data_IF_684724413232
#
_entry.id   IF_684724413232
#
_cell.length_a   1.000
_cell.length_b   1.000
_cell.length_c   1.000
_cell.angle_alpha   90.00
_cell.angle_beta   90.00
_cell.angle_gamma   90.00
#
_symmetry.space_group_name_H-M   'P 1'
#
loop_
_entity.id
_entity.type
_entity.pdbx_description
1 polymer ?
#
# COMPACT_ATOMS: atom_id res chain seq x y z
N UNK A 1 57.39 36.89 -22.81
CA UNK A 1 57.76 35.78 -21.68
C UNK A 1 56.84 35.79 -20.90
N UNK A 2 55.95 34.67 -21.11
CA UNK A 2 54.51 34.67 -19.79
C UNK A 2 53.82 35.85 -19.42
N UNK A 3 52.51 35.73 -19.96
CA UNK A 3 51.29 34.59 -19.63
C UNK A 3 51.60 33.93 -18.54
N UNK A 4 50.41 34.86 -18.20
CA UNK A 4 49.42 33.72 -16.53
C UNK A 4 48.16 34.57 -16.86
N UNK A 5 47.18 33.83 -17.40
CA UNK A 5 46.15 32.82 -16.72
C UNK A 5 44.89 33.05 -16.37
N UNK A 6 44.24 33.15 -16.73
CA UNK A 6 42.74 33.46 -16.35
C UNK A 6 41.50 31.92 -15.89
N UNK A 7 41.62 31.63 -14.70
CA UNK A 7 40.87 31.19 -14.01
C UNK A 7 39.68 30.62 -14.96
N UNK A 8 39.22 29.03 -15.29
CA UNK A 8 38.10 29.27 -15.83
C UNK A 8 37.31 28.64 -14.92
N UNK A 9 36.19 29.63 -14.59
CA UNK A 9 34.99 29.60 -13.48
C UNK A 9 34.23 28.38 -14.04
N UNK A 10 34.64 27.58 -14.77
CA UNK A 10 33.46 25.89 -14.85
C UNK A 10 32.11 26.28 -13.89
N UNK A 11 31.38 26.96 -15.00
CA UNK A 11 29.59 26.81 -13.73
C UNK A 11 29.46 25.33 -14.50
N UNK A 12 29.64 24.64 -13.28
CA UNK A 12 29.41 22.86 -13.29
C UNK A 12 28.24 23.00 -12.93
N UNK A 13 26.68 23.44 -14.16
CA UNK A 13 25.76 22.65 -13.52
C UNK A 13 25.55 21.21 -13.89
N UNK A 14 25.65 20.43 -12.79
CA UNK A 14 25.46 18.79 -13.28
C UNK A 14 24.32 18.87 -12.84
N UNK A 15 23.11 19.93 -13.51
CA UNK A 15 21.29 19.17 -13.15
C UNK A 15 21.01 17.40 -13.29
N UNK A 16 21.50 16.94 -13.27
CA UNK A 16 21.66 15.28 -13.67
C UNK A 16 20.24 14.99 -12.18
N UNK A 17 19.28 15.56 -12.34
CA UNK A 17 17.93 14.74 -11.78
C UNK A 17 16.46 14.98 -12.52
N UNK A 18 16.45 13.90 -13.10
CA UNK A 18 15.02 13.27 -13.99
C UNK A 18 14.47 13.32 -12.67
N UNK A 19 13.23 14.18 -12.59
CA UNK A 19 11.93 14.00 -11.59
C UNK A 19 11.28 13.18 -12.14
N UNK A 20 11.29 11.54 -12.13
CA UNK A 20 9.99 10.73 -12.45
C UNK A 20 9.24 11.08 -12.24
N UNK A 21 7.64 11.69 -12.85
CA UNK A 21 6.46 11.82 -12.96
C UNK A 21 5.83 10.57 -12.30
N UNK A 22 5.70 10.26 -11.53
CA UNK A 22 4.90 9.06 -10.54
C UNK A 22 3.25 9.54 -11.33
N UNK A 23 2.75 8.13 -12.05
CA UNK A 23 1.46 8.45 -12.26
C UNK A 23 0.39 8.21 -10.81
N UNK A 24 0.49 8.89 -9.63
CA UNK A 24 0.11 9.00 -8.75
C UNK A 24 -1.08 9.90 -8.22
N UNK A 25 -2.35 9.45 -7.51
CA UNK A 25 -3.32 10.19 -7.55
C UNK A 25 -3.43 11.01 -5.99
N UNK A 26 -4.28 12.29 -5.93
CA UNK A 26 -4.31 13.13 -4.49
C UNK A 26 -4.33 11.90 -3.67
N UNK A 27 -5.43 11.00 -3.53
CA UNK A 27 -5.91 10.53 -2.51
C UNK A 27 -4.77 9.60 -2.09
N UNK A 28 -4.11 8.47 -3.56
CA UNK A 28 -3.11 7.85 -3.41
C UNK A 28 -1.84 8.36 -2.42
N UNK A 29 -1.51 9.85 -2.68
CA UNK A 29 -0.25 10.48 -1.98
C UNK A 29 -0.50 10.62 -1.07
N UNK A 30 -1.89 10.93 -0.31
CA UNK A 30 -1.96 11.52 1.18
C UNK A 30 -2.07 9.86 1.94
N UNK A 31 -2.37 9.25 1.37
CA UNK A 31 -2.74 7.47 1.76
C UNK A 31 -1.15 6.92 2.07
N UNK A 32 -0.24 7.05 0.94
CA UNK A 32 1.08 6.76 1.52
C UNK A 32 1.90 7.75 2.34
N UNK A 33 1.60 8.97 2.28
CA UNK A 33 2.42 9.35 3.63
C UNK A 33 1.51 9.33 5.13
N UNK A 34 0.62 9.54 5.03
CA UNK A 34 -0.19 8.87 6.29
C UNK A 34 0.69 7.83 7.08
N UNK A 35 0.06 6.30 6.21
CA UNK A 35 0.89 5.16 6.48
C UNK A 35 2.34 5.28 6.46
N UNK A 36 3.12 5.93 6.20
CA UNK A 36 4.83 6.22 6.11
C UNK A 36 5.10 7.19 7.82
N UNK A 37 4.35 7.85 7.64
CA UNK A 37 4.72 8.60 9.11
C UNK A 37 4.25 7.84 10.17
N UNK A 38 3.16 7.17 10.27
CA UNK A 38 2.72 5.97 11.32
C UNK A 38 3.15 5.01 11.66
N UNK A 39 3.46 4.12 10.73
CA UNK A 39 4.23 2.68 10.76
C UNK A 39 5.38 2.81 10.19
N UNK A 40 5.94 3.61 9.49
CA UNK A 40 7.51 3.63 9.07
C UNK A 40 7.63 2.51 8.12
N UNK A 41 7.24 1.61 7.23
CA UNK A 41 6.99 0.45 6.98
C UNK A 41 8.46 0.47 6.08
N UNK A 42 8.72 -0.62 5.89
CA UNK A 42 10.25 -0.87 5.05
C UNK A 42 9.06 -1.23 3.67
N UNK A 43 8.57 -2.20 3.55
CA UNK A 43 7.69 -1.96 2.36
C UNK A 43 6.15 -1.47 2.09
N UNK A 44 6.08 -0.16 1.49
CA UNK A 44 4.49 0.33 1.26
C UNK A 44 3.92 0.47 -0.28
N UNK A 45 3.56 -0.12 -0.71
CA UNK A 45 2.82 -0.14 -2.18
C UNK A 45 1.14 0.13 -1.97
N UNK A 46 0.56 0.85 -2.73
CA UNK A 46 -0.45 1.90 -2.73
C UNK A 46 -1.52 1.53 -4.05
N UNK A 47 -1.96 0.61 -4.68
CA UNK A 47 -2.67 0.98 -6.36
C UNK A 47 -3.90 0.55 -6.19
N UNK A 48 -4.14 1.91 -6.76
CA UNK A 48 -5.89 1.96 -7.28
C UNK A 48 -6.21 1.14 -7.94
N UNK A 49 -7.85 0.39 -7.25
CA UNK A 49 -7.99 -0.66 -8.19
C UNK A 49 -9.25 -0.18 -8.71
N UNK A 50 -9.77 0.67 -8.60
CA UNK A 50 -11.53 1.67 -9.14
C UNK A 50 -11.44 2.02 -10.93
N UNK A 51 -10.30 1.31 -11.65
CA UNK A 51 -10.17 0.88 -12.99
C UNK A 51 -10.71 0.00 -13.47
N UNK A 52 -11.34 -1.00 -12.78
CA UNK A 52 -11.78 -2.24 -13.20
C UNK A 52 -13.48 -2.13 -13.65
N UNK A 53 -13.95 -0.78 -13.44
CA UNK A 53 -15.51 -0.86 -14.02
C UNK A 53 -15.48 0.58 -14.43
N UNK A 54 -14.98 0.64 -15.71
CA UNK A 54 -15.48 1.94 -16.65
C UNK A 54 -16.61 2.65 -16.58
N UNK A 55 -17.20 3.38 -15.63
CA UNK A 55 -17.89 4.34 -15.72
C UNK A 55 -17.42 5.56 -15.16
N UNK A 56 -17.18 6.47 -15.44
CA UNK A 56 -16.56 7.80 -15.77
C UNK A 56 -17.08 8.89 -14.37
N UNK A 57 -17.31 7.97 -12.91
CA UNK A 57 -17.63 8.53 -11.96
C UNK A 57 -17.52 7.77 -10.42
N UNK A 58 -16.02 7.80 -10.11
CA UNK A 58 -14.98 7.34 -9.24
C UNK A 58 -13.89 6.77 -9.80
N UNK A 59 -12.88 7.83 -10.01
CA UNK A 59 -11.53 7.21 -10.12
C UNK A 59 -10.82 6.97 -9.13
N UNK A 60 -11.29 7.33 -7.48
CA UNK A 60 -10.19 6.93 -6.44
C UNK A 60 -10.83 6.41 -5.35
N UNK A 61 -11.79 5.01 -5.91
CA UNK A 61 -13.30 4.59 -4.42
C UNK A 61 -12.31 3.28 -4.02
N UNK A 62 -11.56 2.66 -4.69
CA UNK A 62 -11.09 1.38 -4.43
C UNK A 62 -9.40 1.16 -4.23
N UNK A 63 -9.21 1.01 -3.42
CA UNK A 63 -7.36 1.09 -3.00
C UNK A 63 -6.98 -0.33 -2.37
N UNK A 64 -5.94 -0.99 -3.02
CA UNK A 64 -4.98 -1.90 -2.31
C UNK A 64 -3.63 -1.68 -1.62
N UNK A 65 -3.89 -1.84 -0.71
CA UNK A 65 -2.45 -1.37 -0.13
C UNK A 65 -1.89 -2.47 0.38
N UNK A 66 -0.49 -2.65 0.23
CA UNK A 66 0.08 -3.86 0.58
C UNK A 66 1.64 -3.35 1.65
N UNK A 67 1.51 -3.08 2.67
CA UNK A 67 2.48 -3.01 3.63
C UNK A 67 3.03 -3.73 4.80
N UNK A 68 4.16 -3.66 4.90
CA UNK A 68 5.52 -4.43 5.59
C UNK A 68 5.97 -3.47 6.72
N UNK A 69 5.93 -3.71 7.93
CA UNK A 69 6.39 -2.83 8.61
C UNK A 69 6.51 -3.90 10.15
N UNK A 70 7.27 -3.53 10.67
CA UNK A 70 8.06 -4.34 12.24
C UNK A 70 6.64 -4.00 13.52
N UNK A 71 5.93 -3.07 13.14
CA UNK A 71 4.73 -2.24 14.43
C UNK A 71 3.70 -3.73 14.35
N UNK A 72 3.57 -4.64 12.91
CA UNK A 72 2.12 -5.66 12.92
C UNK A 72 3.20 -7.18 13.55
N UNK A 73 4.37 -6.79 14.35
CA UNK A 73 4.65 -8.53 15.25
C UNK A 73 3.94 -8.19 16.02
N UNK A 74 3.79 -9.98 16.24
CA UNK A 74 2.49 -9.94 17.19
C UNK A 74 1.40 -9.44 17.41
N UNK A 75 0.89 -8.87 16.53
CA UNK A 75 -0.68 -8.67 16.30
C UNK A 75 -1.32 -9.56 15.30
N UNK A 76 -2.53 -9.64 15.20
CA UNK A 76 -3.40 -10.41 14.73
C UNK A 76 -3.82 -9.85 13.34
N UNK A 77 -3.80 -10.42 12.45
CA UNK A 77 -4.60 -9.63 11.29
C UNK A 77 -5.62 -8.61 11.24
N UNK A 78 -6.94 -9.33 12.33
CA UNK A 78 -8.13 -8.54 11.86
C UNK A 78 -7.88 -6.86 12.93
N UNK A 79 -6.56 -6.94 13.77
CA UNK A 79 -6.22 -5.68 14.27
C UNK A 79 -5.29 -4.87 13.62
N UNK A 80 -4.61 -5.58 12.97
CA UNK A 80 -3.55 -5.09 11.75
C UNK A 80 -4.60 -3.99 10.77
N UNK A 81 -6.03 -4.61 10.39
CA UNK A 81 -7.22 -4.43 9.55
C UNK A 81 -7.60 -3.04 10.58
N UNK A 82 -7.51 -3.04 11.77
CA UNK A 82 -8.57 -1.96 12.38
C UNK A 82 -7.59 -0.73 12.54
N UNK A 83 -6.35 -1.07 13.22
CA UNK A 83 -5.25 0.10 13.07
C UNK A 83 -5.44 0.97 11.58
N UNK A 84 -5.30 0.30 10.68
CA UNK A 84 -4.93 0.78 9.28
C UNK A 84 -6.16 1.72 8.75
N UNK A 85 -7.34 0.68 9.15
CA UNK A 85 -8.75 1.33 8.81
C UNK A 85 -8.85 2.83 9.58
N UNK A 86 -8.36 2.60 11.23
CA UNK A 86 -8.64 3.72 12.12
C UNK A 86 -7.83 5.10 11.35
N UNK A 87 -6.53 4.83 11.27
CA UNK A 87 -5.19 5.76 10.38
C UNK A 87 -6.09 6.78 9.57
N UNK A 88 -7.15 5.26 8.61
CA UNK A 88 -7.48 6.26 7.18
C UNK A 88 -8.79 6.40 7.59
N UNK A 89 -9.55 6.71 8.76
CA UNK A 89 -10.87 7.05 9.18
C UNK A 89 -11.11 8.21 8.27
N UNK A 90 -10.32 9.27 8.02
CA UNK A 90 -10.32 10.46 7.74
C UNK A 90 -10.38 10.82 6.04
N UNK A 91 -9.47 10.01 5.58
CA UNK A 91 -9.70 9.64 3.97
C UNK A 91 -11.46 9.09 3.62
N UNK A 92 -12.04 8.01 4.45
CA UNK A 92 -12.79 7.64 4.35
C UNK A 92 -14.21 8.47 3.89
N UNK A 93 -13.74 9.23 4.80
CA UNK A 93 -14.66 10.83 4.99
C UNK A 93 -14.58 11.50 3.70
N UNK A 94 -13.60 11.53 3.39
CA UNK A 94 -13.14 12.29 2.30
C UNK A 94 -13.43 12.14 0.56
N UNK A 95 -13.88 10.61 0.87
CA UNK A 95 -14.58 10.15 -0.45
C UNK A 95 -13.78 8.16 -0.66
N UNK A 96 -13.41 7.76 -0.03
CA UNK A 96 -12.53 6.71 -0.06
C UNK A 96 -13.68 5.66 0.13
N UNK A 97 -13.79 4.35 -0.46
CA UNK A 97 -15.15 3.76 -0.17
C UNK A 97 -14.61 2.00 0.05
N UNK A 98 -14.00 2.01 -0.29
CA UNK A 98 -13.44 0.48 0.38
C UNK A 98 -11.73 0.22 0.19
N UNK A 99 -10.76 -0.13 1.01
CA UNK A 99 -9.35 -0.54 1.23
C UNK A 99 -9.28 -2.45 1.26
N UNK A 100 -8.79 -2.75 0.60
CA UNK A 100 -7.43 -4.11 0.67
C UNK A 100 -6.51 -3.96 1.20
N UNK A 101 -6.17 -4.44 2.41
CA UNK A 101 -5.18 -4.21 3.52
C UNK A 101 -4.81 -5.48 3.39
N UNK A 102 -3.03 -5.43 2.77
CA UNK A 102 -2.17 -6.96 2.89
C UNK A 102 -0.99 -6.41 4.00
N UNK A 103 -1.07 -6.48 5.24
CA UNK A 103 -0.52 -6.13 6.32
C UNK A 103 0.45 -6.87 6.89
N UNK A 104 1.78 -7.12 6.54
CA UNK A 104 3.14 -8.15 7.17
C UNK A 104 3.92 -7.55 7.65
N UNK A 105 4.02 -8.63 8.61
CA UNK A 105 5.42 -8.28 9.34
C UNK A 105 6.74 -8.64 8.53
N UNK A 106 7.73 -7.84 8.65
CA UNK A 106 9.04 -8.46 8.19
C UNK A 106 9.54 -10.03 8.16
N UNK A 107 9.02 -10.85 9.91
CA UNK A 107 9.44 -11.74 10.18
C UNK A 107 8.69 -12.70 9.76
N UNK A 108 7.47 -12.22 9.43
CA UNK A 108 6.68 -13.57 8.79
C UNK A 108 6.78 -13.48 7.51
N UNK A 109 7.13 -14.88 6.91
CA UNK A 109 6.47 -15.42 5.46
C UNK A 109 5.56 -15.22 5.06
N UNK A 110 5.03 -15.13 3.45
CA UNK A 110 3.98 -14.93 3.28
C UNK A 110 3.30 -16.45 2.71
N UNK A 111 2.73 -17.09 4.50
CA UNK A 111 1.73 -18.47 4.07
C UNK A 111 0.63 -17.75 3.43
N UNK A 112 0.34 -17.97 2.01
CA UNK A 112 -0.82 -18.32 1.65
C UNK A 112 -1.43 -19.88 2.25
N UNK A 113 -2.42 -19.77 2.90
CA UNK A 113 -3.43 -20.12 4.05
C UNK A 113 -3.95 -20.69 2.69
N UNK A 114 -3.30 -21.78 2.21
CA UNK A 114 -4.13 -22.79 1.45
C UNK A 114 -5.23 -23.47 2.02
N UNK A 115 -6.41 -22.86 1.21
CA UNK A 115 -7.93 -23.43 2.61
C UNK A 115 -7.38 -24.74 2.36
N UNK A 116 -7.98 -25.68 3.58
CA UNK A 116 -7.93 -26.89 3.45
C UNK A 116 -8.77 -27.21 2.71
N UNK A 117 -9.20 -28.56 2.25
CA UNK A 117 -10.21 -28.68 1.17
C UNK A 117 -11.56 -28.76 2.85
N UNK A 118 -12.63 -28.18 1.98
CA UNK A 118 -13.64 -28.74 3.26
C UNK A 118 -14.55 -30.14 2.64
N UNK A 119 -13.85 -31.19 4.35
CA UNK A 119 -14.15 -32.57 3.69
C UNK A 119 -15.54 -32.91 3.91
N UNK A 120 -17.00 -31.92 3.66
CA UNK A 120 -18.11 -32.18 4.27
C UNK A 120 -18.55 -33.63 4.82
N UNK A 121 -18.40 -34.00 5.71
CA UNK A 121 -19.13 -35.13 6.48
C UNK A 121 -20.72 -35.09 6.04
N UNK A 122 -21.36 -35.57 5.47
CA UNK A 122 -22.87 -35.91 5.04
C UNK A 122 -23.09 -36.95 6.33
N UNK A 123 -23.67 -36.58 7.28
CA UNK A 123 -24.89 -37.18 8.03
C UNK A 123 -25.57 -37.38 7.28
N UNK A 124 -25.71 -38.54 6.51
CA UNK A 124 -26.76 -39.01 6.36
C UNK A 124 -28.10 -39.34 7.86
N UNK A 125 -29.01 -38.41 7.99
CA UNK A 125 -30.02 -39.20 9.26
C UNK A 125 -30.84 -39.59 8.35
N UNK A 126 -31.04 -41.33 8.72
CA UNK A 126 -32.38 -42.02 8.55
C UNK A 126 -33.26 -41.47 8.97
N UNK A 127 -34.46 -41.18 8.91
CA UNK A 127 -36.01 -41.34 9.61
C UNK A 127 -36.18 -42.13 9.27
N UNK A 128 -36.55 -43.75 10.32
CA UNK A 128 -37.25 -44.63 10.34
C UNK A 128 -38.62 -43.71 11.07
N UNK A 129 -39.47 -43.98 11.02
CA UNK A 129 -40.65 -44.10 11.27
C UNK A 129 -41.87 -43.60 10.76
#
# INVERSE_FOLDING_TARGET
MQMQSWPLFQRSCILTSRFACSKTGPIQTVIKEKLTALFKPTYLDVINESHHHASNIGHESHFRISIVSKDFENIGDVMRHRLIKKALQHEFDAGLHAISILAKSPSEEMREHRSVPCIGKSKEINLDE
#
